data_IF_010161281514
#
_entry.id   IF_010161281514
#
_cell.length_a   1.000
_cell.length_b   1.000
_cell.length_c   1.000
_cell.angle_alpha   90.00
_cell.angle_beta   90.00
_cell.angle_gamma   90.00
#
_symmetry.space_group_name_H-M   'P 1'
#
loop_
_entity.id
_entity.type
_entity.pdbx_description
1 polymer ?
#
# COMPACT_ATOMS: atom_id res chain seq x y z
N UNK A 1 4.31 3.70 -21.38
CA UNK A 1 5.29 2.20 -21.17
C UNK A 1 4.50 1.08 -21.00
N UNK A 2 3.36 0.88 -20.64
CA UNK A 2 3.10 -0.65 -20.22
C UNK A 2 1.37 -0.70 -21.20
N UNK A 3 1.78 -1.34 -22.72
CA UNK A 3 0.57 -1.55 -23.76
C UNK A 3 0.18 -2.23 -23.47
N UNK A 4 0.57 -3.50 -23.27
CA UNK A 4 0.22 -4.92 -22.97
C UNK A 4 0.75 -5.61 -21.59
N UNK A 5 0.07 -5.29 -20.61
CA UNK A 5 0.75 -6.10 -18.76
C UNK A 5 0.05 -7.13 -19.17
N UNK A 6 -0.27 -7.51 -19.65
CA UNK A 6 -1.03 -9.53 -19.80
C UNK A 6 -0.05 -10.22 -20.48
N UNK A 7 0.27 -10.20 -21.83
CA UNK A 7 1.10 -10.80 -22.10
C UNK A 7 2.33 -10.84 -22.07
N UNK A 8 2.96 -9.89 -20.65
CA UNK A 8 4.02 -9.50 -20.00
C UNK A 8 3.97 -10.72 -18.68
N UNK A 9 2.79 -10.31 -17.85
CA UNK A 9 2.44 -11.31 -16.95
C UNK A 9 2.66 -13.27 -17.48
N UNK A 10 1.84 -13.61 -18.83
CA UNK A 10 2.30 -14.58 -19.37
C UNK A 10 3.26 -14.97 -19.28
N UNK A 11 4.41 -14.33 -20.11
CA UNK A 11 5.67 -14.66 -19.98
C UNK A 11 6.65 -14.50 -18.72
N UNK A 12 6.05 -14.06 -17.78
CA UNK A 12 6.76 -14.22 -16.43
C UNK A 12 5.98 -15.30 -15.96
N UNK A 13 4.83 -15.91 -15.67
CA UNK A 13 4.18 -17.11 -15.32
C UNK A 13 4.27 -18.37 -16.18
N UNK A 14 4.70 -18.59 -17.15
CA UNK A 14 5.35 -19.48 -17.80
C UNK A 14 6.79 -20.31 -17.39
N UNK A 15 7.55 -18.93 -16.49
CA UNK A 15 8.35 -19.33 -15.70
C UNK A 15 8.25 -19.46 -14.60
N UNK A 16 7.11 -19.55 -14.38
CA UNK A 16 6.60 -19.40 -12.09
C UNK A 16 6.82 -18.43 -11.83
N UNK A 17 7.06 -17.47 -12.69
CA UNK A 17 7.56 -15.97 -11.82
C UNK A 17 6.67 -15.24 -11.21
N UNK A 18 6.27 -13.94 -10.48
CA UNK A 18 5.35 -13.27 -10.58
C UNK A 18 5.67 -12.23 -10.37
N UNK A 19 4.73 -10.96 -10.58
CA UNK A 19 4.20 -9.07 -11.22
C UNK A 19 4.26 -8.91 -9.32
N UNK A 20 4.82 -7.53 -8.99
CA UNK A 20 4.75 -6.84 -8.24
C UNK A 20 4.54 -5.36 -8.87
N UNK A 21 3.03 -4.87 -8.19
CA UNK A 21 2.81 -3.82 -8.75
C UNK A 21 2.67 -3.16 -7.36
N UNK A 22 2.85 -1.52 -7.13
CA UNK A 22 3.10 -0.90 -5.89
C UNK A 22 1.60 0.09 -6.19
N UNK A 23 0.68 0.20 -5.03
CA UNK A 23 -0.41 0.56 -4.68
C UNK A 23 -0.32 1.28 -3.38
N UNK A 24 -0.21 2.59 -3.50
CA UNK A 24 -0.55 3.64 -2.37
C UNK A 24 -1.79 4.40 -1.74
N UNK A 25 -1.55 4.68 -0.74
CA UNK A 25 -3.03 4.92 0.12
C UNK A 25 -3.40 6.71 -0.28
N UNK A 26 -2.63 7.02 -1.62
CA UNK A 26 -3.20 7.92 -1.82
C UNK A 26 -3.41 8.34 -3.01
N UNK A 27 -4.62 9.33 -3.17
CA UNK A 27 -5.56 9.30 -4.83
C UNK A 27 -5.37 10.46 -5.31
N UNK A 28 -4.92 10.34 -6.70
CA UNK A 28 -4.76 11.82 -7.33
C UNK A 28 -6.65 12.53 -7.28
N UNK A 29 -6.25 14.25 -6.96
CA UNK A 29 -7.45 14.74 -6.85
C UNK A 29 -7.48 15.56 -8.01
N UNK A 30 -8.18 14.73 -9.19
CA UNK A 30 -8.08 15.63 -10.85
C UNK A 30 -9.40 15.18 -11.45
N UNK A 31 -9.88 15.41 -12.24
CA UNK A 31 -11.52 16.08 -12.83
C UNK A 31 -11.09 13.91 -13.68
N UNK A 32 -11.78 13.38 -13.95
CA UNK A 32 -12.18 12.69 -15.25
C UNK A 32 -11.21 10.92 -14.32
N UNK A 33 -10.49 11.07 -12.79
CA UNK A 33 -10.24 9.87 -12.65
C UNK A 33 -10.80 8.95 -12.50
N UNK A 34 -11.36 7.49 -12.56
CA UNK A 34 -12.01 6.58 -12.29
C UNK A 34 -12.36 6.05 -10.95
N UNK A 35 -11.35 6.40 -10.34
CA UNK A 35 -11.49 6.32 -8.75
C UNK A 35 -11.54 7.06 -8.00
N UNK A 36 -12.83 7.75 -8.12
CA UNK A 36 -13.42 8.61 -7.39
C UNK A 36 -13.37 7.58 -5.77
N UNK A 37 -12.60 8.18 -4.61
CA UNK A 37 -13.25 7.62 -3.45
C UNK A 37 -14.59 8.10 -3.29
N UNK A 38 -15.67 6.63 -3.58
CA UNK A 38 -16.93 7.22 -3.71
C UNK A 38 -17.93 7.64 -2.93
N UNK A 39 -17.30 7.59 -1.41
CA UNK A 39 -18.18 8.30 -0.37
C UNK A 39 -17.33 9.73 0.05
N UNK A 40 -17.68 10.00 0.55
CA UNK A 40 -17.06 11.18 2.10
C UNK A 40 -16.85 10.09 3.05
N UNK A 41 -17.53 9.25 3.00
CA UNK A 41 -17.31 8.18 4.22
C UNK A 41 -15.63 7.39 4.61
N UNK A 42 -15.04 7.20 3.29
CA UNK A 42 -13.92 6.63 3.16
C UNK A 42 -12.67 6.98 3.48
N UNK A 43 -12.55 8.60 3.25
CA UNK A 43 -11.86 9.70 2.90
C UNK A 43 -11.25 10.33 4.20
N UNK A 44 -10.46 10.37 4.62
CA UNK A 44 -9.51 11.06 5.55
C UNK A 44 -9.98 12.74 5.57
N UNK A 45 -10.51 12.87 7.02
CA UNK A 45 -11.18 14.51 7.07
C UNK A 45 -10.27 15.33 7.87
N UNK A 46 -10.33 16.75 7.19
CA UNK A 46 -9.59 17.70 8.56
C UNK A 46 -10.78 17.30 9.70
N UNK A 47 -9.76 18.45 10.78
CA UNK A 47 -10.54 18.79 12.16
C UNK A 47 -11.91 19.63 11.61
N UNK A 48 -12.31 20.44 10.99
CA UNK A 48 -13.40 21.03 10.17
C UNK A 48 -13.86 19.72 9.69
N UNK A 49 -13.77 19.14 9.52
CA UNK A 49 -14.95 17.93 8.96
C UNK A 49 -14.71 17.57 7.51
N UNK A 50 -14.23 18.75 6.47
CA UNK A 50 -13.57 19.00 5.16
C UNK A 50 -13.00 17.76 5.06
N UNK A 51 -13.09 16.91 3.64
CA UNK A 51 -12.07 16.41 2.94
C UNK A 51 -10.47 16.48 3.15
N UNK A 52 -9.81 15.59 3.37
CA UNK A 52 -8.37 16.39 3.69
C UNK A 52 -8.18 16.09 2.36
N UNK A 53 -7.10 17.02 2.00
CA UNK A 53 -6.33 17.33 0.85
C UNK A 53 -4.76 17.51 1.27
N UNK A 54 -3.74 16.88 0.69
CA UNK A 54 -2.56 17.31 0.78
C UNK A 54 -1.41 16.55 -0.68
N UNK A 55 -0.29 16.35 -0.41
CA UNK A 55 0.72 16.81 -1.50
C UNK A 55 1.26 15.02 -1.41
N UNK A 56 1.33 14.50 -2.70
CA UNK A 56 2.36 13.24 -2.92
C UNK A 56 2.65 13.02 -4.49
N UNK A 57 2.87 12.00 -4.37
CA UNK A 57 3.07 11.76 -5.82
C UNK A 57 2.42 11.80 -7.13
N UNK A 58 1.14 12.00 -6.96
CA UNK A 58 0.51 12.72 -8.04
C UNK A 58 -0.26 13.91 -8.04
N UNK A 59 0.51 14.37 -6.84
CA UNK A 59 0.01 16.38 -6.57
C UNK A 59 -0.96 16.06 -5.74
N UNK A 60 -1.90 17.00 -5.61
CA UNK A 60 -2.89 17.18 -4.55
C UNK A 60 -3.96 16.14 -4.95
N UNK A 61 -3.63 15.53 -3.79
CA UNK A 61 -4.32 13.73 -3.43
C UNK A 61 -5.13 13.80 -1.91
N UNK A 62 -6.07 13.25 -2.02
CA UNK A 62 -6.71 12.31 -0.52
C UNK A 62 -6.83 11.19 -0.38
N UNK A 63 -6.29 10.87 0.83
CA UNK A 63 -6.30 9.62 1.65
C UNK A 63 -7.31 8.79 1.85
N UNK A 64 -7.52 7.44 1.44
CA UNK A 64 -8.06 6.54 1.98
C UNK A 64 -7.86 6.61 3.98
N UNK A 65 -9.51 6.27 4.22
CA UNK A 65 -9.35 5.77 5.76
C UNK A 65 -9.77 4.43 6.06
N UNK A 66 -8.70 3.83 5.94
CA UNK A 66 -9.08 2.04 6.28
C UNK A 66 -9.42 1.80 7.78
N UNK A 67 -9.48 2.92 8.24
CA UNK A 67 -10.34 2.33 10.10
C UNK A 67 -11.62 2.10 9.50
N UNK A 68 -12.44 2.71 8.92
CA UNK A 68 -13.62 2.84 8.26
C UNK A 68 -13.89 1.26 7.84
N UNK A 69 -14.87 0.40 8.36
CA UNK A 69 -15.37 -0.76 7.84
C UNK A 69 -15.47 -0.99 6.80
N UNK A 70 -16.78 0.43 5.98
CA UNK A 70 -16.87 0.29 4.73
C UNK A 70 -15.60 0.49 3.44
N UNK A 71 -14.73 0.56 4.28
CA UNK A 71 -13.19 0.87 3.79
C UNK A 71 -12.67 -0.67 2.38
N UNK A 72 -12.93 -1.71 3.64
CA UNK A 72 -12.81 -2.68 3.00
C UNK A 72 -13.47 -2.99 1.66
N UNK A 73 -14.59 -3.18 1.87
CA UNK A 73 -15.58 -4.15 0.81
C UNK A 73 -15.47 -2.99 -0.34
N UNK A 74 -15.08 -1.69 -0.39
CA UNK A 74 -15.02 -0.72 -1.22
C UNK A 74 -13.67 -0.96 -1.95
N UNK A 75 -12.45 -1.57 -1.25
CA UNK A 75 -11.37 -1.75 -1.67
C UNK A 75 -11.23 -2.97 -2.36
N UNK A 76 -12.06 -3.92 -1.61
CA UNK A 76 -11.98 -5.26 -2.65
C UNK A 76 -12.55 -5.27 -3.81
N UNK A 77 -13.42 -4.32 -4.05
CA UNK A 77 -14.07 -4.15 -5.33
C UNK A 77 -13.44 -3.46 -6.15
N UNK A 78 -11.86 -2.73 -6.10
CA UNK A 78 -10.97 -1.83 -7.00
C UNK A 78 -10.40 -3.46 -7.32
N UNK A 79 -9.88 -3.88 -6.74
CA UNK A 79 -8.79 -5.59 -7.07
C UNK A 79 -9.40 -6.51 -7.67
N UNK A 80 -10.69 -6.63 -7.83
CA UNK A 80 -11.39 -7.18 -9.23
C UNK A 80 -10.80 -7.66 -10.31
N UNK A 81 -10.31 -8.34 -11.13
CA UNK A 81 -9.91 -8.01 -12.33
C UNK A 81 -10.63 -7.82 -13.56
N UNK A 82 -12.20 -7.36 -13.48
CA UNK A 82 -12.86 -6.95 -14.53
C UNK A 82 -12.44 -5.36 -14.26
N UNK A 83 -12.33 -4.90 -12.87
CA UNK A 83 -11.94 -3.40 -12.48
C UNK A 83 -10.58 -3.35 -12.60
N UNK A 84 -9.58 -4.15 -12.29
CA UNK A 84 -8.19 -3.84 -12.13
C UNK A 84 -7.48 -4.47 -13.63
N UNK A 85 -7.90 -3.87 -14.65
CA UNK A 85 -7.66 -4.09 -15.95
C UNK A 85 -6.27 -4.64 -16.03
N UNK A 86 -5.84 -5.82 -16.12
CA UNK A 86 -4.50 -5.62 -16.75
C UNK A 86 -3.71 -6.38 -15.63
N UNK A 87 -4.04 -6.62 -14.14
CA UNK A 87 -3.77 -8.04 -13.38
C UNK A 87 -4.21 -9.26 -14.02
N UNK A 88 -3.26 -10.04 -13.48
CA UNK A 88 -3.63 -11.59 -13.37
C UNK A 88 -3.38 -12.06 -12.25
N UNK A 89 -3.83 -13.74 -11.83
CA UNK A 89 -3.56 -14.62 -10.65
C UNK A 89 -1.73 -14.66 -9.97
N UNK A 90 -0.90 -13.87 -11.25
CA UNK A 90 0.50 -13.82 -10.73
C UNK A 90 1.08 -12.57 -10.49
N UNK A 91 -0.12 -11.51 -10.42
CA UNK A 91 0.56 -10.18 -9.23
C UNK A 91 0.08 -10.03 -8.06
N UNK A 92 0.91 -9.70 -7.68
CA UNK A 92 0.88 -9.28 -6.40
C UNK A 92 1.46 -7.93 -5.91
N UNK A 93 1.27 -7.13 -4.77
CA UNK A 93 0.81 -5.69 -4.63
C UNK A 93 2.13 -5.75 -3.40
N UNK A 94 2.94 -4.37 -3.64
CA UNK A 94 3.35 -3.51 -2.83
C UNK A 94 3.12 -2.25 -2.33
N UNK A 95 2.93 -1.85 -0.91
CA UNK A 95 2.50 -1.29 -0.71
C UNK A 95 3.19 -0.37 0.09
N UNK A 96 3.02 1.74 -0.25
CA UNK A 96 4.35 2.22 -0.08
C UNK A 96 3.70 3.68 0.21
N UNK A 97 4.64 4.47 0.99
CA UNK A 97 3.84 5.94 1.56
C UNK A 97 2.77 5.89 2.60
N UNK A 98 2.93 4.63 3.37
CA UNK A 98 1.45 4.10 4.62
C UNK A 98 1.27 4.41 5.64
N UNK A 99 2.35 5.42 5.93
CA UNK A 99 2.51 6.11 7.51
C UNK A 99 1.18 6.71 7.77
N UNK A 100 0.42 7.92 6.98
CA UNK A 100 0.97 7.86 5.87
C UNK A 100 1.65 9.22 5.56
N UNK A 101 2.61 8.89 4.10
CA UNK A 101 3.23 9.81 3.60
C UNK A 101 2.83 11.35 3.17
N UNK A 102 2.67 11.92 3.63
CA UNK A 102 2.21 13.69 3.08
C UNK A 102 2.90 14.77 3.16
N UNK A 103 3.48 15.30 1.43
CA UNK A 103 5.08 15.52 1.24
C UNK A 103 4.58 17.05 1.68
N UNK A 104 3.57 17.85 2.16
CA UNK A 104 3.48 19.07 2.50
C UNK A 104 2.99 19.05 3.90
N UNK A 105 2.84 17.88 4.66
CA UNK A 105 2.73 17.68 5.73
C UNK A 105 3.41 17.62 6.99
N UNK A 106 2.96 18.87 8.41
CA UNK A 106 3.87 18.46 9.79
C UNK A 106 4.76 17.10 9.40
N UNK A 107 6.04 16.94 9.58
CA UNK A 107 7.20 15.48 9.50
C UNK A 107 6.79 15.19 8.41
N UNK A 108 6.23 15.32 7.08
CA UNK A 108 6.08 14.70 5.95
C UNK A 108 4.83 13.19 6.28
N UNK A 109 3.89 13.81 7.45
CA UNK A 109 2.97 12.96 8.05
C UNK A 109 1.33 14.05 7.64
N UNK A 110 0.02 12.97 8.01
CA UNK A 110 -0.85 13.79 8.05
C UNK A 110 -0.88 14.46 9.11
N UNK A 111 -1.59 15.55 9.44
CA UNK A 111 -1.95 16.53 11.03
C UNK A 111 -2.31 15.88 11.40
N UNK A 112 -1.81 15.89 13.07
CA UNK A 112 -2.34 14.89 14.08
C UNK A 112 -4.15 15.83 14.16
N UNK A 113 -4.64 16.47 13.95
CA UNK A 113 -6.03 16.79 14.33
C UNK A 113 -6.89 16.23 13.32
N UNK A 114 -6.35 15.81 12.13
CA UNK A 114 -7.49 15.43 11.22
C UNK A 114 -8.12 14.17 11.65
N UNK A 115 -9.48 14.14 10.94
CA UNK A 115 -10.43 13.07 11.96
C UNK A 115 -10.67 11.72 10.82
N UNK A 116 -10.40 10.57 12.01
CA UNK A 116 -10.70 9.51 11.29
C UNK A 116 -11.98 8.83 11.51
N UNK A 117 -12.19 7.87 11.42
CA UNK A 117 -13.80 6.98 11.52
C UNK A 117 -13.94 6.53 12.60
N UNK A 118 -14.81 7.42 13.35
CA UNK A 118 -15.04 7.45 14.42
C UNK A 118 -14.94 8.73 15.23
N UNK A 119 -14.71 9.89 14.50
CA UNK A 119 -14.37 10.92 15.06
C UNK A 119 -12.99 10.59 16.10
N UNK A 120 -12.02 9.71 15.67
CA UNK A 120 -10.51 10.21 16.58
C UNK A 120 -9.79 10.92 15.72
N UNK A 121 -8.99 11.36 16.53
CA UNK A 121 -7.71 12.48 15.66
C UNK A 121 -6.83 11.32 15.16
N UNK A 122 -6.21 11.62 14.03
CA UNK A 122 -5.19 10.51 13.91
C UNK A 122 -4.10 10.89 14.92
N UNK A 123 -3.45 11.90 15.95
CA UNK A 123 -2.94 11.04 17.02
C UNK A 123 -2.64 9.86 17.27
N UNK A 124 -4.47 9.60 17.67
CA UNK A 124 -4.40 8.37 18.37
C UNK A 124 -4.48 7.51 17.49
N UNK A 125 -4.45 6.92 16.56
CA UNK A 125 -4.39 5.99 15.32
C UNK A 125 -2.87 5.83 14.19
N UNK A 126 -2.40 7.17 14.70
CA UNK A 126 -1.17 7.51 13.35
C UNK A 126 -0.30 6.12 13.19
N UNK A 127 0.02 5.13 14.30
CA UNK A 127 1.07 3.99 14.34
C UNK A 127 -0.03 2.78 13.55
N UNK A 128 -1.15 3.12 13.87
CA UNK A 128 -2.31 1.94 13.35
C UNK A 128 -2.58 2.02 11.36
N UNK A 129 -2.02 3.53 11.13
CA UNK A 129 -2.67 3.78 9.86
C UNK A 129 -1.84 2.64 9.11
N UNK A 130 -1.19 2.47 9.05
CA UNK A 130 -0.12 1.99 7.93
C UNK A 130 -0.39 0.12 7.87
N UNK A 131 -0.80 -0.24 8.76
CA UNK A 131 -1.46 -1.51 9.27
C UNK A 131 -2.80 -1.52 8.90
N UNK A 132 -3.70 -0.67 8.91
CA UNK A 132 -5.56 -0.96 8.18
C UNK A 132 -5.15 -0.57 6.87
N UNK A 133 -4.33 0.19 6.15
CA UNK A 133 -3.95 -0.40 4.85
C UNK A 133 -3.73 -1.45 3.96
N UNK A 134 -2.74 -2.02 5.02
CA UNK A 134 -2.55 -3.34 4.66
C UNK A 134 -3.70 -4.24 5.00
N UNK A 135 -4.46 -4.39 5.89
CA UNK A 135 -5.52 -5.10 6.02
C UNK A 135 -6.07 -5.12 5.30
N UNK A 136 -6.71 -4.17 4.91
CA UNK A 136 -7.96 -3.84 3.62
C UNK A 136 -7.30 -4.68 2.23
N UNK A 137 -5.72 -4.23 2.26
CA UNK A 137 -5.65 -4.62 0.74
C UNK A 137 -4.91 -6.32 0.70
N UNK A 138 -4.73 -7.07 1.87
CA UNK A 138 -4.78 -8.21 2.17
C UNK A 138 -5.90 -9.19 1.65
N UNK A 139 -7.40 -8.50 2.62
CA UNK A 139 -8.31 -8.94 1.95
C UNK A 139 -9.08 -8.58 0.62
N UNK A 140 -8.59 -7.80 0.14
CA UNK A 140 -9.05 -7.25 -1.48
C UNK A 140 -8.01 -8.10 -2.06
N UNK A 141 -7.03 -8.96 -1.95
CA UNK A 141 -6.29 -9.85 -2.35
C UNK A 141 -6.57 -10.94 -2.25
N UNK A 142 -7.09 -11.63 -0.94
CA UNK A 142 -7.96 -13.23 -1.10
C UNK A 142 -9.27 -13.06 -1.85
N UNK A 143 -9.83 -11.80 -1.83
CA UNK A 143 -11.54 -11.90 -2.69
C UNK A 143 -11.24 -11.94 -4.31
N UNK A 144 -10.10 -12.24 -4.80
CA UNK A 144 -10.25 -12.15 -6.22
C UNK A 144 -9.88 -13.42 -6.50
N UNK A 145 -10.02 -14.90 -5.94
CA UNK A 145 -10.29 -15.74 -6.52
C UNK A 145 -10.85 -16.28 -5.10
N UNK A 146 -12.15 -17.81 -5.52
CA UNK A 146 -12.29 -18.97 -4.76
C UNK A 146 -11.89 -19.35 -3.80
N UNK A 147 -10.14 -19.85 -4.50
CA UNK A 147 -9.26 -20.56 -3.54
C UNK A 147 -8.56 -19.73 -2.63
N UNK A 148 -8.63 -20.01 -1.89
CA UNK A 148 -7.19 -19.88 -0.81
C UNK A 148 -5.76 -19.34 -1.20
N UNK A 149 -5.31 -18.51 -0.83
CA UNK A 149 -3.95 -18.59 -1.57
C UNK A 149 -3.36 -17.37 -0.02
N UNK A 150 -1.86 -18.09 0.06
CA UNK A 150 -1.03 -17.12 0.76
C UNK A 150 -0.02 -15.72 -0.07
N UNK A 151 -0.82 -15.04 -0.10
CA UNK A 151 -0.42 -14.07 -0.63
C UNK A 151 0.89 -12.75 0.24
N UNK A 152 2.06 -12.51 -0.38
CA UNK A 152 3.40 -11.80 -0.26
C UNK A 152 2.82 -10.43 -0.35
N UNK A 153 2.98 -9.84 0.91
CA UNK A 153 3.09 -8.10 1.27
C UNK A 153 4.31 -7.84 1.00
N UNK A 154 4.41 -6.49 0.12
CA UNK A 154 5.82 -5.80 1.01
C UNK A 154 5.16 -4.49 1.14
N UNK A 155 6.14 -3.36 2.28
CA UNK A 155 5.73 -2.48 3.26
C UNK A 155 6.69 -1.63 3.32
N UNK A 156 6.41 -0.49 4.10
CA UNK A 156 7.27 0.72 4.52
C UNK A 156 6.88 0.84 5.98
N UNK A 157 5.48 0.99 6.04
CA UNK A 157 5.46 1.12 8.08
C UNK A 157 4.22 -0.06 8.92
N UNK A 158 4.80 -0.46 9.98
CA UNK A 158 3.95 -1.66 10.21
C UNK A 158 4.18 -1.50 12.04
N UNK A 159 2.99 -1.87 12.32
CA UNK A 159 2.53 -2.32 13.95
C UNK A 159 1.75 -4.38 14.39
N UNK A 160 2.10 -3.66 16.06
CA UNK A 160 2.00 -4.62 16.40
C UNK A 160 0.92 -5.80 15.69
N UNK A 161 1.06 -6.79 15.46
CA UNK A 161 -0.26 -7.78 14.91
C UNK A 161 0.12 -7.98 13.11
N UNK A 162 0.76 -6.89 12.63
CA UNK A 162 1.30 -7.36 11.10
C UNK A 162 1.35 -8.54 10.74
N UNK A 163 2.22 -9.41 11.84
CA UNK A 163 3.67 -10.50 11.65
C UNK A 163 3.13 -11.62 10.82
N UNK A 164 1.53 -12.25 10.03
CA UNK A 164 1.40 -12.83 9.07
C UNK A 164 1.27 -12.12 7.73
N UNK A 165 2.44 -11.18 7.56
CA UNK A 165 2.46 -10.62 6.15
C UNK A 165 3.68 -9.31 5.78
N UNK A 166 4.74 -9.28 6.71
CA UNK A 166 5.64 -8.52 6.85
C UNK A 166 6.92 -8.90 6.00
N UNK A 167 7.25 -8.04 5.94
CA UNK A 167 8.83 -7.29 4.85
C UNK A 167 9.36 -6.43 5.28
N UNK A 168 9.74 -5.90 6.29
CA UNK A 168 10.08 -4.65 7.21
C UNK A 168 11.90 -4.37 7.30
N UNK A 169 12.54 -3.34 8.05
CA UNK A 169 13.60 -2.97 8.03
C UNK A 169 14.19 -2.89 9.06
N UNK A 170 14.21 -3.89 10.17
CA UNK A 170 15.10 -3.62 11.40
C UNK A 170 15.24 -5.14 12.05
N UNK A 171 16.93 -6.12 12.04
CA UNK A 171 16.59 -7.18 12.68
C UNK A 171 16.26 -7.31 14.12
N UNK A 172 15.88 -6.53 14.43
CA UNK A 172 14.97 -5.87 15.93
C UNK A 172 13.51 -6.62 16.17
N UNK A 173 13.04 -6.14 14.17
CA UNK A 173 11.80 -6.57 14.27
C UNK A 173 11.50 -8.20 14.61
N UNK A 174 12.40 -9.23 14.08
CA UNK A 174 12.47 -10.65 14.39
C UNK A 174 12.36 -10.91 15.74
N UNK A 175 12.92 -10.37 16.89
CA UNK A 175 12.66 -10.40 18.28
C UNK A 175 11.28 -9.91 18.94
N UNK A 176 10.82 -9.00 18.03
CA UNK A 176 9.29 -8.25 18.18
C UNK A 176 8.29 -8.86 18.17
N UNK A 177 8.29 -10.20 17.52
CA UNK A 177 7.05 -11.07 16.49
C UNK A 177 7.19 -10.73 14.77
N UNK A 178 8.15 -9.94 14.27
CA UNK A 178 8.09 -9.67 12.81
C UNK A 178 9.08 -10.13 12.23
N UNK A 179 9.16 -11.54 12.09
CA UNK A 179 10.15 -12.12 11.24
C UNK A 179 10.48 -12.52 10.29
N UNK A 180 9.67 -11.90 9.32
CA UNK A 180 9.68 -11.77 7.41
C UNK A 180 10.41 -10.20 7.57
N UNK A 181 11.30 -9.79 7.26
CA UNK A 181 11.95 -8.54 7.56
C UNK A 181 13.42 -8.59 6.28
N UNK A 182 13.81 -7.61 5.67
CA UNK A 182 15.01 -7.74 5.32
C UNK A 182 15.38 -6.35 4.48
N UNK A 183 16.51 -5.74 4.37
CA UNK A 183 17.08 -4.42 3.40
C UNK A 183 17.31 -4.75 2.00
N UNK A 184 16.34 -3.42 1.43
CA UNK A 184 17.04 -3.45 0.32
C UNK A 184 18.65 -4.02 -0.44
N UNK A 185 18.77 -4.75 -1.31
CA UNK A 185 20.01 -5.00 -1.40
C UNK A 185 21.00 -4.45 -2.19
N UNK A 186 21.63 -3.72 -1.42
CA UNK A 186 22.44 -2.84 -2.17
C UNK A 186 22.57 -1.30 -2.02
N UNK A 187 21.23 -0.89 -1.05
CA UNK A 187 20.29 -0.22 -0.17
C UNK A 187 20.03 1.07 -1.46
N UNK A 188 19.22 1.68 -1.22
CA UNK A 188 18.11 3.13 -2.05
C UNK A 188 18.84 4.27 -2.78
N UNK A 189 19.47 4.73 -2.04
CA UNK A 189 20.04 5.35 -2.09
C UNK A 189 21.37 5.64 -2.77
N UNK A 190 22.31 6.10 -3.68
CA UNK A 190 23.42 6.25 -3.94
C UNK A 190 23.94 4.80 -4.71
N UNK A 191 24.94 4.87 -5.20
CA UNK A 191 25.61 3.59 -6.08
C UNK A 191 26.54 2.48 -5.19
N UNK A 192 26.05 1.22 -4.17
CA UNK A 192 27.29 0.64 -3.31
C UNK A 192 28.23 0.04 -4.01
N UNK A 193 29.64 0.26 -3.91
CA UNK A 193 30.34 -0.29 -4.45
C UNK A 193 30.98 -1.74 -3.89
N UNK A 194 29.49 -2.37 -3.53
CA UNK A 194 29.94 -3.38 -2.61
C UNK A 194 29.15 -4.77 -2.87
N UNK A 195 28.38 -3.98 -3.96
CA UNK A 195 27.22 -5.87 -4.81
C UNK A 195 28.43 -6.66 -5.15
N UNK A 196 28.47 -7.66 -4.79
CA UNK A 196 29.39 -8.74 -5.55
C UNK A 196 29.15 -8.86 -7.24
N UNK A 197 30.35 -8.38 -7.31
CA UNK A 197 30.25 -8.89 -9.41
C UNK A 197 30.16 -9.69 -9.54
N UNK A 198 29.09 -11.03 -10.60
CA UNK A 198 29.00 -11.94 -11.02
C UNK A 198 30.39 -12.81 -10.98
N UNK A 199 30.98 -13.30 -10.57
CA UNK A 199 32.21 -13.84 -10.88
C UNK A 199 32.39 -14.06 -12.53
N UNK A 200 32.56 -13.88 -12.89
CA UNK A 200 32.88 -14.51 -14.28
C UNK A 200 33.50 -16.08 -14.25
N UNK A 201 32.34 -17.00 -14.49
CA UNK A 201 33.11 -18.53 -14.34
C UNK A 201 33.71 -18.50 -15.80
#
# INVERSE_FOLDING_TARGET
MFQDPISMRKLLDAFGRKLIIIIDPHFKNTNGYNIVLKSNDIRSRTKEDDIFEGHCWPGASHWIDCFNPACIDWWNGLFDYTFFKGTMENTVVWKDMNEPSVFNGPEIIMPKDNLRFGGWEHRDLLNLNGMMFHNATYHAMMTRKEALRRDIAWWQSCFLGSSYCVASYDPSLGISGFPFNGPDVGGYFGNPDLLPRPRSY
#
